data_IF_649295655551
#
_entry.id   IF_649295655551
#
_cell.length_a   1.000
_cell.length_b   1.000
_cell.length_c   1.000
_cell.angle_alpha   90.00
_cell.angle_beta   90.00
_cell.angle_gamma   90.00
#
_symmetry.space_group_name_H-M   'P 1'
#
loop_
_entity.id
_entity.type
_entity.pdbx_description
1 polymer ?
#
# COMPACT_ATOMS: atom_id res chain seq x y z
N UNK A 1 13.13 -10.69 -15.20
CA UNK A 1 14.58 -10.80 -13.54
C UNK A 1 15.17 -11.50 -14.13
N UNK A 2 16.88 -11.05 -14.57
CA UNK A 2 17.50 -11.80 -15.57
C UNK A 2 18.15 -12.62 -14.59
N UNK A 3 18.46 -12.42 -13.21
CA UNK A 3 19.64 -13.12 -12.49
C UNK A 3 18.89 -14.11 -11.54
N UNK A 4 19.06 -15.40 -12.10
CA UNK A 4 19.34 -16.61 -11.38
C UNK A 4 19.24 -16.94 -9.73
N UNK A 5 20.40 -15.87 -9.23
CA UNK A 5 20.74 -15.99 -8.36
C UNK A 5 20.15 -14.93 -7.03
N UNK A 6 18.85 -14.17 -7.23
CA UNK A 6 18.12 -13.10 -6.82
C UNK A 6 17.66 -13.74 -5.63
N UNK A 7 18.53 -13.70 -4.34
CA UNK A 7 18.37 -14.40 -2.99
C UNK A 7 17.20 -13.30 -2.40
N UNK A 8 16.53 -12.89 -2.23
CA UNK A 8 15.39 -12.65 -1.69
C UNK A 8 15.54 -12.46 -0.04
N UNK A 9 15.94 -13.87 0.57
CA UNK A 9 16.22 -13.52 1.67
C UNK A 9 17.87 -14.08 2.01
N UNK A 10 18.42 -13.38 2.66
CA UNK A 10 19.84 -13.57 3.37
C UNK A 10 19.90 -14.12 4.10
N UNK A 11 19.25 -14.74 5.09
CA UNK A 11 19.29 -15.71 6.37
C UNK A 11 17.94 -15.52 7.04
N UNK A 12 17.24 -16.85 7.03
CA UNK A 12 16.21 -17.31 7.31
C UNK A 12 15.64 -17.05 8.95
N UNK A 13 16.61 -16.90 9.66
CA UNK A 13 16.27 -16.46 10.93
C UNK A 13 16.31 -14.68 11.25
N UNK A 14 16.56 -14.41 10.32
CA UNK A 14 16.76 -12.66 10.61
C UNK A 14 16.19 -12.02 9.60
N UNK A 15 15.24 -11.10 10.35
CA UNK A 15 14.48 -10.16 9.59
C UNK A 15 15.15 -8.95 8.91
N UNK A 16 15.25 -8.68 7.76
CA UNK A 16 16.33 -7.42 7.04
C UNK A 16 15.28 -7.13 6.35
N UNK A 17 14.59 -5.66 5.69
CA UNK A 17 13.82 -5.19 4.89
C UNK A 17 15.33 -5.02 3.31
N UNK A 18 14.65 -5.93 2.58
CA UNK A 18 15.29 -5.87 1.33
C UNK A 18 15.40 -4.13 0.69
N UNK A 19 16.26 -3.72 0.19
CA UNK A 19 17.14 -2.66 -0.41
C UNK A 19 16.72 -2.32 -1.40
N UNK A 20 15.55 -1.83 -1.74
CA UNK A 20 14.42 -1.68 -3.05
C UNK A 20 14.88 -0.49 -3.66
N UNK A 21 14.14 0.29 -4.94
CA UNK A 21 14.07 1.49 -5.46
C UNK A 21 12.90 2.01 -4.92
N UNK A 22 12.98 3.53 -4.33
CA UNK A 22 11.92 4.16 -3.85
C UNK A 22 10.70 4.57 -4.83
N UNK A 23 9.39 4.40 -4.82
CA UNK A 23 8.60 4.96 -5.79
C UNK A 23 7.45 5.76 -5.09
N UNK A 24 6.98 6.53 -5.30
CA UNK A 24 6.04 7.70 -5.25
C UNK A 24 4.65 6.92 -5.00
N UNK A 25 3.65 6.93 -3.83
CA UNK A 25 2.15 7.16 -3.96
C UNK A 25 1.73 8.46 -3.48
N UNK A 26 1.57 9.58 -4.97
CA UNK A 26 1.20 10.41 -4.38
C UNK A 26 2.29 11.31 -3.49
N UNK A 27 2.40 12.02 -2.71
CA UNK A 27 3.47 12.42 -1.76
C UNK A 27 3.88 11.58 -0.76
N UNK A 28 3.63 10.22 -0.74
CA UNK A 28 3.99 8.93 0.35
C UNK A 28 5.13 8.43 -0.25
N UNK A 29 6.70 8.51 0.24
CA UNK A 29 7.53 7.42 -0.69
C UNK A 29 7.59 5.86 0.07
N UNK A 30 7.57 5.06 -1.05
CA UNK A 30 7.63 3.41 -0.35
C UNK A 30 9.04 2.97 -1.33
N UNK A 31 9.10 2.28 -0.29
CA UNK A 31 10.63 1.45 -1.02
C UNK A 31 11.91 2.03 0.13
N UNK A 32 13.30 2.04 -1.00
CA UNK A 32 14.82 2.72 -0.50
C UNK A 32 14.94 2.94 0.99
N UNK A 33 15.10 3.90 1.50
CA UNK A 33 15.69 3.88 3.13
C UNK A 33 13.62 4.21 3.95
N UNK A 34 12.83 4.77 3.19
CA UNK A 34 11.48 4.93 3.69
C UNK A 34 10.87 4.01 4.48
N UNK A 35 9.88 4.52 5.86
CA UNK A 35 9.52 3.69 6.90
C UNK A 35 8.95 2.64 6.07
N UNK A 36 8.49 1.43 6.78
CA UNK A 36 7.41 0.31 6.22
C UNK A 36 6.04 1.58 6.01
N UNK A 37 5.54 1.78 5.19
CA UNK A 37 4.21 2.41 5.11
C UNK A 37 2.84 1.40 5.57
N UNK A 38 1.83 1.96 6.42
CA UNK A 38 0.75 0.79 6.63
C UNK A 38 -0.49 1.40 5.90
N UNK A 39 -0.72 0.62 4.87
CA UNK A 39 -2.33 0.58 4.13
C UNK A 39 -3.26 -0.19 4.69
N UNK A 40 -4.29 0.44 4.03
CA UNK A 40 -5.87 -0.34 4.42
C UNK A 40 -6.49 -0.43 3.27
N UNK A 41 -7.69 -1.31 3.23
CA UNK A 41 -8.40 -0.65 2.19
C UNK A 41 -9.85 -0.82 2.56
N UNK A 42 -11.05 -0.12 1.84
CA UNK A 42 -12.54 0.14 2.09
C UNK A 42 -13.05 -1.14 1.89
N UNK A 43 -14.67 -1.31 2.63
CA UNK A 43 -14.74 -2.48 2.08
C UNK A 43 -16.69 -2.12 1.62
N UNK A 44 -16.80 -0.44 1.66
CA UNK A 44 -17.98 -0.12 1.40
C UNK A 44 -18.17 -0.16 0.03
N UNK A 45 -19.31 -0.21 -0.80
CA UNK A 45 -19.27 -0.10 -2.56
C UNK A 45 -18.65 1.16 -2.83
N UNK A 46 -18.05 1.00 -3.55
CA UNK A 46 -17.47 2.37 -4.09
C UNK A 46 -18.37 3.46 -5.11
N UNK A 47 -19.44 2.93 -5.13
CA UNK A 47 -20.47 3.57 -5.62
C UNK A 47 -20.87 4.67 -4.80
N UNK A 48 -20.76 4.21 -3.48
CA UNK A 48 -21.39 4.94 -2.26
C UNK A 48 -20.44 6.10 -2.13
N UNK A 49 -20.45 6.93 -2.12
CA UNK A 49 -18.94 8.17 -2.85
C UNK A 49 -19.21 8.54 -0.98
N UNK A 50 -20.06 9.00 -0.03
CA UNK A 50 -20.19 9.09 1.09
C UNK A 50 -19.91 8.23 1.99
N UNK A 51 -20.27 7.44 1.84
CA UNK A 51 -19.56 6.15 2.63
C UNK A 51 -18.02 5.62 2.78
N UNK A 52 -17.66 5.71 1.39
CA UNK A 52 -16.32 5.40 1.24
C UNK A 52 -15.16 6.51 1.64
N UNK A 53 -15.71 7.62 1.39
CA UNK A 53 -15.16 8.74 1.82
C UNK A 53 -14.97 9.14 3.40
N UNK A 54 -15.87 8.39 4.41
CA UNK A 54 -16.25 8.63 5.53
C UNK A 54 -15.15 7.60 6.11
N UNK A 55 -15.29 6.41 5.72
CA UNK A 55 -14.28 5.27 5.77
C UNK A 55 -13.03 5.76 5.35
N UNK A 56 -12.14 5.88 4.32
CA UNK A 56 -11.03 6.53 4.34
C UNK A 56 -10.37 7.65 5.34
N UNK A 57 -11.26 8.85 5.90
CA UNK A 57 -11.27 9.51 6.81
C UNK A 57 -11.00 8.60 7.95
N UNK A 58 -11.72 7.79 8.54
CA UNK A 58 -11.26 6.79 9.40
C UNK A 58 -10.13 6.01 9.17
N UNK A 59 -9.87 5.83 8.22
CA UNK A 59 -8.56 5.06 8.59
C UNK A 59 -7.23 6.05 8.07
N UNK A 60 -7.65 6.89 7.70
CA UNK A 60 -6.40 7.86 7.68
C UNK A 60 -6.55 8.28 8.97
N UNK A 61 -7.32 8.48 9.86
CA UNK A 61 -7.42 8.63 11.23
C UNK A 61 -6.86 7.75 12.39
N UNK A 62 -6.88 6.27 12.02
CA UNK A 62 -6.18 5.10 12.74
C UNK A 62 -4.72 5.14 12.19
N UNK A 63 -4.31 5.67 11.34
CA UNK A 63 -2.98 5.93 11.27
C UNK A 63 -2.85 4.93 9.64
N UNK A 64 -3.67 4.65 8.62
CA UNK A 64 -3.12 4.72 7.26
C UNK A 64 -2.30 5.59 6.51
N UNK A 65 -0.88 4.99 6.10
CA UNK A 65 -0.55 6.11 5.08
C UNK A 65 -1.21 6.16 3.88
N UNK A 66 -1.79 5.09 3.60
CA UNK A 66 -2.35 4.79 1.86
C UNK A 66 -3.64 4.07 2.86
N UNK A 67 -4.84 4.42 1.29
CA UNK A 67 -5.93 3.58 1.33
C UNK A 67 -5.94 3.31 -0.31
N UNK A 68 -6.98 2.22 0.10
CA UNK A 68 -7.01 1.39 -1.14
C UNK A 68 -8.64 1.71 -1.72
N UNK A 69 -9.00 1.53 -2.54
CA UNK A 69 -10.82 1.09 -3.13
C UNK A 69 -10.74 0.51 -4.14
N UNK A 70 -12.05 -0.56 -4.12
CA UNK A 70 -12.24 -1.19 -5.40
C UNK A 70 -12.66 -0.74 -6.37
N UNK A 71 -12.18 -0.89 -7.48
CA UNK A 71 -13.07 -0.30 -8.79
C UNK A 71 -13.47 -2.09 -9.82
N UNK A 72 -14.39 -2.59 -9.28
CA UNK A 72 -15.09 -3.66 -9.94
C UNK A 72 -15.21 -3.65 -11.24
N UNK A 73 -15.75 -2.28 -11.98
CA UNK A 73 -15.77 -2.12 -13.55
C UNK A 73 -15.95 -0.75 -13.73
N UNK A 74 -16.48 -0.06 -14.95
CA UNK A 74 -16.13 1.14 -15.06
C UNK A 74 -17.56 2.38 -14.48
N UNK A 75 -18.36 1.52 -13.65
CA UNK A 75 -19.40 2.55 -13.33
C UNK A 75 -18.63 2.64 -11.96
N UNK A 76 -17.47 2.56 -11.34
CA UNK A 76 -16.79 2.58 -10.06
C UNK A 76 -15.53 3.34 -10.61
N UNK A 77 -15.21 3.74 -11.97
CA UNK A 77 -13.80 4.54 -11.86
C UNK A 77 -14.78 6.04 -12.37
#
# INVERSE_FOLDING_TARGET
MENHHFNYVKDITKYERQETVEVKVGNVGVGGRNPIRIQSMTDTSTKDTDATVEQIISLAKAGADIVRCAVKGISDA
#
